data_IF_165118161042
#
_entry.id   IF_165118161042
#
_cell.length_a   1.000
_cell.length_b   1.000
_cell.length_c   1.000
_cell.angle_alpha   90.00
_cell.angle_beta   90.00
_cell.angle_gamma   90.00
#
_symmetry.space_group_name_H-M   'P 1'
#
loop_
_entity.id
_entity.type
_entity.pdbx_description
1 polymer ?
#
# COMPACT_ATOMS: atom_id res chain seq x y z
N UNK A 1 16.87 19.06 -2.68
CA UNK A 1 17.18 18.96 -4.38
C UNK A 1 16.02 18.44 -4.85
N UNK A 2 15.41 17.29 -4.24
CA UNK A 2 13.99 17.61 -5.07
C UNK A 2 12.71 18.44 -4.80
N UNK A 3 12.80 18.70 -3.58
CA UNK A 3 11.68 19.91 -3.15
C UNK A 3 12.22 21.25 -4.26
N UNK A 4 13.27 21.08 -4.03
CA UNK A 4 13.57 22.59 -4.64
C UNK A 4 13.44 22.72 -5.76
N UNK A 5 13.59 21.71 -6.42
CA UNK A 5 12.78 22.07 -8.25
C UNK A 5 11.44 21.12 -8.80
N UNK A 6 10.95 20.63 -7.47
CA UNK A 6 9.42 21.26 -7.35
C UNK A 6 8.75 22.36 -6.77
N UNK A 7 9.30 23.49 -6.53
CA UNK A 7 9.41 24.66 -5.80
C UNK A 7 8.38 24.43 -4.68
N UNK A 8 8.70 23.59 -4.05
CA UNK A 8 8.03 23.18 -2.39
C UNK A 8 8.49 23.09 -1.22
N UNK A 9 8.22 23.42 -0.53
CA UNK A 9 8.82 23.28 0.71
C UNK A 9 9.08 21.60 1.20
N UNK A 10 10.18 21.36 1.81
CA UNK A 10 10.56 19.54 2.11
C UNK A 10 9.45 19.71 3.54
N UNK A 11 8.90 18.40 3.00
CA UNK A 11 8.30 17.77 4.79
C UNK A 11 9.73 17.16 5.47
N UNK A 12 9.71 16.61 6.34
CA UNK A 12 10.97 15.91 6.81
C UNK A 12 10.14 14.76 7.12
N UNK A 13 8.60 14.25 7.79
CA UNK A 13 8.14 13.28 8.12
C UNK A 13 7.29 12.87 6.58
N UNK A 14 6.63 11.60 6.85
CA UNK A 14 5.52 11.00 5.41
C UNK A 14 4.88 9.93 6.21
N UNK A 15 3.64 10.40 6.20
CA UNK A 15 3.04 8.76 6.48
C UNK A 15 3.76 7.30 5.93
N UNK A 16 3.62 6.25 7.02
CA UNK A 16 4.18 5.00 6.36
C UNK A 16 3.12 4.11 6.54
N UNK A 17 2.78 3.13 5.22
CA UNK A 17 2.50 1.90 6.64
C UNK A 17 3.11 0.84 6.13
N UNK A 18 2.80 -0.50 7.06
CA UNK A 18 3.28 -1.89 6.56
C UNK A 18 2.79 -2.98 5.67
N UNK A 19 3.60 -2.74 4.78
CA UNK A 19 3.73 -3.42 3.28
C UNK A 19 3.80 -4.52 3.36
N UNK A 20 3.65 -5.50 5.21
CA UNK A 20 4.45 -6.99 4.82
C UNK A 20 3.56 -8.02 5.65
N UNK A 21 1.99 -7.50 6.21
CA UNK A 21 1.15 -8.41 6.39
C UNK A 21 0.42 -9.85 5.11
N UNK A 22 1.33 -10.60 5.03
CA UNK A 22 1.72 -11.48 4.60
C UNK A 22 0.12 -12.62 4.55
N UNK A 23 0.03 -13.71 3.92
CA UNK A 23 -0.68 -14.90 4.16
C UNK A 23 -0.26 -15.93 5.08
N UNK A 24 0.41 -15.63 6.65
CA UNK A 24 1.36 -16.37 7.29
C UNK A 24 -0.16 -17.68 7.99
N UNK A 25 -1.31 -16.70 7.92
CA UNK A 25 -2.26 -18.12 8.51
C UNK A 25 -2.72 -19.53 7.50
N UNK A 26 -1.74 -19.53 6.78
CA UNK A 26 -2.12 -20.19 5.46
C UNK A 26 -0.84 -21.69 5.96
N UNK A 27 0.27 -21.06 6.91
CA UNK A 27 1.26 -21.69 6.82
C UNK A 27 0.67 -22.52 8.70
N UNK A 28 0.73 -24.21 8.31
CA UNK A 28 0.70 -24.72 9.17
C UNK A 28 1.46 -25.03 10.28
N UNK A 29 2.70 -24.65 9.74
CA UNK A 29 3.74 -25.05 10.94
C UNK A 29 4.03 -23.69 11.60
N UNK A 30 3.11 -22.63 11.92
CA UNK A 30 3.60 -21.13 12.33
C UNK A 30 2.74 -21.91 13.81
N UNK A 31 3.73 -20.64 14.27
CA UNK A 31 3.52 -21.18 15.68
C UNK A 31 3.47 -19.68 16.40
N UNK A 32 2.34 -18.76 16.67
CA UNK A 32 0.69 -19.26 16.33
C UNK A 32 0.28 -19.38 15.06
N UNK A 33 -0.79 -20.81 14.74
CA UNK A 33 -1.14 -20.80 13.25
C UNK A 33 -2.51 -20.03 12.75
N UNK A 34 -3.08 -20.36 11.91
CA UNK A 34 -3.76 -19.53 11.59
C UNK A 34 -4.00 -17.90 11.67
N UNK A 35 -5.36 -17.10 11.80
CA UNK A 35 -5.45 -15.89 11.90
C UNK A 35 -4.73 -15.14 13.53
N UNK A 36 -4.33 -15.79 14.34
CA UNK A 36 -3.51 -14.95 15.27
C UNK A 36 -2.07 -15.36 14.79
N UNK A 37 -1.31 -15.66 13.82
CA UNK A 37 -0.12 -15.44 13.20
C UNK A 37 -0.04 -14.21 12.45
N UNK A 38 -1.12 -13.67 11.49
CA UNK A 38 -1.21 -12.39 10.56
C UNK A 38 -1.65 -11.55 12.00
N UNK A 39 -1.87 -11.49 13.20
CA UNK A 39 -2.20 -10.49 14.23
C UNK A 39 -0.85 -10.36 15.31
N UNK A 40 0.07 -11.79 14.86
CA UNK A 40 1.11 -11.50 15.85
C UNK A 40 2.18 -10.83 15.15
N UNK A 41 2.02 -10.58 13.72
CA UNK A 41 2.68 -9.96 12.78
C UNK A 41 2.82 -8.55 12.82
N UNK A 42 1.16 -8.23 12.51
CA UNK A 42 0.65 -6.65 13.15
C UNK A 42 1.27 -6.42 14.63
N UNK A 43 1.58 -7.07 15.55
CA UNK A 43 1.54 -6.37 16.75
C UNK A 43 3.43 -6.38 16.46
N UNK A 44 3.58 -7.00 15.53
CA UNK A 44 5.36 -7.08 15.77
C UNK A 44 5.56 -5.54 15.35
N UNK A 45 4.99 -5.54 14.14
CA UNK A 45 4.96 -4.06 13.50
C UNK A 45 4.36 -3.07 13.70
N UNK A 46 3.34 -3.01 14.64
CA UNK A 46 2.60 -2.03 15.28
C UNK A 46 4.12 -1.32 16.67
N UNK A 47 4.62 -2.68 17.36
CA UNK A 47 5.82 -2.31 18.01
C UNK A 47 7.17 -1.30 17.62
N UNK A 48 7.24 -1.56 16.30
CA UNK A 48 8.31 -0.91 14.70
C UNK A 48 7.45 1.11 14.89
N UNK A 49 6.43 0.76 15.02
CA UNK A 49 5.81 2.51 14.85
C UNK A 49 4.79 2.57 14.18
N UNK A 50 4.34 1.45 13.12
CA UNK A 50 3.59 1.07 12.04
C UNK A 50 2.07 1.70 12.35
N UNK A 51 1.05 2.03 12.41
CA UNK A 51 -0.10 2.72 12.40
C UNK A 51 -1.22 2.25 10.98
N UNK A 52 -0.57 1.61 10.16
CA UNK A 52 -1.26 1.57 8.98
C UNK A 52 -0.98 0.21 8.72
N UNK A 53 -1.40 -0.80 8.16
CA UNK A 53 -1.48 -2.27 7.52
C UNK A 53 -2.38 -2.48 6.30
N UNK A 54 -1.62 -2.92 5.65
CA UNK A 54 -1.74 -3.83 4.05
C UNK A 54 -1.68 -5.31 4.23
N UNK A 55 -2.85 -5.63 4.19
CA UNK A 55 -3.24 -6.97 4.17
C UNK A 55 -3.06 -7.45 3.21
N UNK A 56 -2.45 -8.60 2.60
CA UNK A 56 -2.64 -9.98 0.96
C UNK A 56 -3.83 -10.29 1.09
N UNK A 57 -4.52 -10.01 0.62
CA UNK A 57 -6.24 -10.84 0.38
C UNK A 57 -6.18 -11.83 -0.81
N UNK A 58 -7.00 -12.10 -1.35
CA UNK A 58 -7.01 -13.77 -2.74
C UNK A 58 -6.28 -15.06 -2.19
N UNK A 59 -6.77 -15.25 -1.29
CA UNK A 59 -6.24 -16.63 -1.04
C UNK A 59 -6.98 -17.64 -1.48
N UNK A 60 -8.04 -17.11 -2.21
CA UNK A 60 -8.86 -18.20 -2.94
C UNK A 60 -8.54 -18.23 -4.39
N UNK A 61 -7.30 -17.61 -4.85
CA UNK A 61 -6.61 -17.76 -6.58
C UNK A 61 -5.83 -18.40 -6.23
N UNK A 62 -4.85 -18.96 -5.32
CA UNK A 62 -3.92 -20.11 -5.55
C UNK A 62 -4.17 -21.07 -4.45
N UNK A 63 -4.50 -20.68 -3.23
CA UNK A 63 -4.05 -21.19 -2.11
C UNK A 63 -4.85 -21.78 -1.60
N UNK A 64 -6.11 -22.13 -1.67
CA UNK A 64 -7.65 -22.48 -1.09
C UNK A 64 -8.42 -22.23 -2.44
N UNK A 65 -9.82 -23.05 -1.83
CA UNK A 65 -10.98 -23.21 -2.37
C UNK A 65 -11.49 -21.82 -2.54
N UNK A 66 -12.17 -21.37 -3.68
CA UNK A 66 -12.49 -19.68 -3.76
C UNK A 66 -13.33 -19.26 -2.63
N UNK A 67 -14.20 -19.99 -2.34
CA UNK A 67 -15.42 -19.30 -1.13
C UNK A 67 -14.70 -19.75 0.18
N UNK A 68 -13.97 -20.61 0.46
CA UNK A 68 -13.22 -20.41 1.23
C UNK A 68 -11.96 -19.60 1.68
N UNK A 69 -11.31 -19.05 0.48
CA UNK A 69 -10.31 -18.18 0.59
C UNK A 69 -10.54 -16.78 1.02
N UNK A 70 -12.08 -16.65 0.29
CA UNK A 70 -12.63 -15.56 0.53
C UNK A 70 -13.51 -15.02 2.03
N UNK A 71 -14.06 -16.53 2.45
CA UNK A 71 -14.73 -16.02 4.41
C UNK A 71 -13.18 -15.98 5.07
N UNK A 72 -11.90 -16.48 4.33
CA UNK A 72 -10.61 -16.24 5.18
C UNK A 72 -10.06 -14.75 5.12
N UNK A 73 -10.25 -14.17 4.04
CA UNK A 73 -9.81 -12.80 4.18
C UNK A 73 -10.95 -11.98 4.72
N UNK A 74 -12.20 -12.18 4.54
CA UNK A 74 -12.67 -11.65 5.51
C UNK A 74 -13.00 -11.21 7.15
N UNK A 75 -12.66 -13.17 7.54
CA UNK A 75 -12.62 -13.38 8.90
C UNK A 75 -10.94 -12.44 9.17
N UNK A 76 -9.64 -12.60 8.22
CA UNK A 76 -8.15 -11.64 8.17
C UNK A 76 -9.08 -9.86 8.82
N UNK A 77 -9.53 -9.67 7.81
CA UNK A 77 -9.48 -8.38 8.11
C UNK A 77 -10.11 -7.73 8.87
N UNK A 78 -11.46 -8.33 9.12
CA UNK A 78 -12.50 -8.30 10.67
C UNK A 78 -11.93 -8.00 11.96
N UNK A 79 -10.87 -9.31 12.02
CA UNK A 79 -9.80 -9.84 13.27
C UNK A 79 -8.60 -8.44 13.38
N UNK A 80 -8.32 -8.00 11.96
CA UNK A 80 -7.22 -7.05 12.01
C UNK A 80 -8.04 -5.62 12.54
N UNK A 81 -9.21 -5.46 12.22
CA UNK A 81 -9.49 -4.30 12.44
C UNK A 81 -10.61 -4.38 13.98
N UNK A 82 -10.78 -5.34 14.12
CA UNK A 82 -10.72 -5.11 15.82
C UNK A 82 -10.58 -4.92 16.96
N UNK A 83 -8.96 -5.53 16.37
CA UNK A 83 -7.80 -5.35 17.34
C UNK A 83 -7.17 -4.30 17.27
N UNK A 84 -7.37 -3.60 16.02
CA UNK A 84 -6.60 -2.34 15.66
C UNK A 84 -7.42 -1.49 14.98
N UNK A 85 -8.46 -0.98 15.69
CA UNK A 85 -9.73 -0.10 15.95
C UNK A 85 -9.69 1.47 14.91
N UNK A 86 -8.05 2.00 15.41
CA UNK A 86 -7.56 3.12 14.66
C UNK A 86 -6.37 3.35 13.81
N UNK A 87 -6.30 1.73 13.59
CA UNK A 87 -5.27 1.88 12.43
C UNK A 87 -5.64 2.15 11.23
N UNK A 88 -5.19 2.20 10.02
CA UNK A 88 -5.50 2.36 8.63
C UNK A 88 -5.47 0.83 8.43
N UNK A 89 -6.06 0.04 7.44
CA UNK A 89 -6.26 -1.03 7.08
C UNK A 89 -6.45 -0.62 5.63
N UNK A 90 -5.38 -1.40 4.32
CA UNK A 90 -5.10 -1.44 3.44
C UNK A 90 -5.55 -3.05 3.08
N UNK A 91 -5.93 -3.53 2.00
CA UNK A 91 -6.02 -4.73 1.40
C UNK A 91 -5.25 -4.94 -0.19
N UNK A 92 -4.61 -5.94 -0.43
CA UNK A 92 -4.10 -6.15 -1.93
C UNK A 92 -4.07 -7.34 -1.71
N UNK A 93 -5.18 -7.45 -3.17
CA UNK A 93 -5.45 -8.91 -3.44
C UNK A 93 -4.58 -9.23 -4.91
N UNK A 94 -3.62 -8.19 -5.37
CA UNK A 94 -2.70 -8.98 -6.65
C UNK A 94 -3.28 -9.40 -8.08
N UNK A 95 -4.51 -8.76 -8.38
CA UNK A 95 -5.73 -9.51 -9.05
C UNK A 95 -6.37 -10.62 -8.70
N UNK A 96 -5.93 -11.03 -7.93
CA UNK A 96 -6.66 -12.48 -7.37
C UNK A 96 -8.12 -12.54 -6.80
N UNK A 97 -8.54 -11.76 -7.41
CA UNK A 97 -10.47 -11.82 -7.53
C UNK A 97 -10.83 -11.83 -8.96
N UNK A 98 -12.21 -12.26 -9.32
CA UNK A 98 -13.12 -11.82 -10.28
C UNK A 98 -13.75 -10.78 -9.77
N UNK A 99 -14.03 -9.61 -10.60
CA UNK A 99 -14.81 -8.62 -10.28
C UNK A 99 -15.88 -8.95 -9.20
N UNK A 100 -16.98 -9.58 -9.25
CA UNK A 100 -17.99 -10.66 -8.76
C UNK A 100 -17.47 -10.73 -7.56
N UNK A 101 -16.47 -12.16 -7.67
CA UNK A 101 -16.04 -12.48 -5.87
C UNK A 101 -15.28 -10.96 -4.95
N UNK A 102 -14.89 -10.08 -5.84
CA UNK A 102 -14.48 -8.59 -5.12
C UNK A 102 -15.46 -7.62 -4.22
N UNK A 103 -16.61 -8.04 -5.56
CA UNK A 103 -17.69 -7.05 -4.44
C UNK A 103 -18.69 -7.51 -3.69
N UNK A 104 -18.12 -9.73 -3.75
CA UNK A 104 -18.71 -10.23 -2.30
C UNK A 104 -18.30 -9.92 -1.12
N UNK A 105 -16.66 -9.62 -1.45
CA UNK A 105 -15.53 -9.34 -0.53
C UNK A 105 -15.68 -8.17 0.37
N UNK A 106 -15.87 -6.91 -0.61
CA UNK A 106 -16.18 -5.55 -0.58
C UNK A 106 -17.69 -5.37 0.55
N UNK A 107 -18.30 -6.18 0.12
CA UNK A 107 -19.92 -6.04 1.05
C UNK A 107 -20.05 -6.75 2.29
N UNK A 108 -19.16 -7.57 2.51
CA UNK A 108 -19.11 -8.52 3.88
C UNK A 108 -17.98 -7.74 4.67
N UNK A 109 -16.99 -6.99 4.04
CA UNK A 109 -15.71 -5.54 4.98
C UNK A 109 -16.23 -4.55 5.16
N UNK A 110 -17.57 -3.39 4.17
CA UNK A 110 -17.79 -2.53 4.74
C UNK A 110 -17.70 -1.99 5.40
N UNK A 111 -17.67 -2.27 6.91
CA UNK A 111 -17.95 -1.78 8.05
C UNK A 111 -16.33 -1.32 8.32
N UNK A 112 -15.56 -2.42 7.98
CA UNK A 112 -13.75 -2.36 8.23
C UNK A 112 -13.51 -0.95 8.10
N UNK A 113 -13.78 0.25 7.00
CA UNK A 113 -13.41 1.60 6.49
C UNK A 113 -11.90 0.81 6.03
N UNK A 114 -11.80 0.55 4.91
CA UNK A 114 -10.92 -0.02 4.60
C UNK A 114 -10.15 1.62 3.90
N UNK A 115 -8.96 1.97 4.12
CA UNK A 115 -8.15 2.95 3.76
C UNK A 115 -8.11 3.36 2.02
N UNK A 116 -7.98 1.76 1.62
CA UNK A 116 -7.49 1.51 0.07
C UNK A 116 -7.87 -0.01 -0.41
N UNK A 117 -8.26 -0.51 -1.37
CA UNK A 117 -7.93 -1.59 -2.19
C UNK A 117 -7.38 -1.75 -2.56
N UNK A 118 -6.38 -2.66 -3.16
CA UNK A 118 -5.26 -2.06 -4.35
C UNK A 118 -5.50 -3.55 -5.38
N UNK A 119 -5.24 -3.43 -6.14
CA UNK A 119 -5.09 -4.79 -7.31
C UNK A 119 -6.15 -5.37 -7.12
N UNK A 120 -7.74 -5.66 -6.72
CA UNK A 120 -8.56 -6.25 -6.77
C UNK A 120 -9.13 -7.15 -7.63
N UNK A 121 -8.50 -6.72 -9.00
CA UNK A 121 -8.71 -7.73 -9.77
C UNK A 121 -8.30 -7.20 -11.49
N UNK A 122 -7.93 -8.30 -12.13
CA UNK A 122 -7.33 -7.03 -13.35
C UNK A 122 -8.21 -6.22 -14.18
N UNK A 123 -7.77 -4.48 -14.12
CA UNK A 123 -8.08 -4.31 -14.22
C UNK A 123 -9.05 -3.62 -15.84
N UNK A 124 -9.92 -3.68 -15.83
CA UNK A 124 -10.95 -2.93 -16.91
C UNK A 124 -11.87 -2.02 -16.59
N UNK A 125 -12.13 -1.07 -18.04
CA UNK A 125 -12.50 0.31 -17.49
C UNK A 125 -14.42 -0.14 -16.48
N UNK A 126 -15.24 -0.96 -17.40
CA UNK A 126 -16.14 -1.46 -17.26
C UNK A 126 -16.23 -1.77 -15.71
N UNK A 127 -15.44 -2.96 -15.08
CA UNK A 127 -15.43 -3.29 -14.09
C UNK A 127 -14.82 -2.25 -12.71
N UNK A 128 -13.85 -1.57 -13.10
CA UNK A 128 -13.28 -0.42 -12.18
C UNK A 128 -14.44 0.94 -12.26
N UNK A 129 -15.99 1.19 -13.29
CA UNK A 129 -16.95 1.43 -12.96
C UNK A 129 -18.18 1.00 -11.83
N UNK A 130 -18.45 -0.85 -11.91
CA UNK A 130 -18.83 -0.94 -10.73
C UNK A 130 -18.60 -0.97 -9.56
N UNK A 131 -17.21 -1.19 -9.75
CA UNK A 131 -16.31 -1.54 -8.52
C UNK A 131 -16.41 0.23 -7.60
N UNK A 132 -16.41 1.27 -8.41
CA UNK A 132 -16.32 2.49 -7.98
C UNK A 132 -18.02 2.65 -7.33
N UNK A 133 -18.97 2.63 -8.08
CA UNK A 133 -20.25 2.97 -7.60
C UNK A 133 -20.87 1.81 -6.79
N UNK A 134 -20.01 1.00 -6.58
CA UNK A 134 -19.98 -0.18 -5.12
C UNK A 134 -19.65 0.49 -3.76
N UNK A 135 -18.46 1.33 -3.88
CA UNK A 135 -17.73 1.89 -3.13
C UNK A 135 -18.50 3.09 -3.11
N UNK A 136 -19.39 3.77 -3.52
CA UNK A 136 -19.59 5.05 -3.37
C UNK A 136 -20.84 5.01 -2.38
N UNK A 137 -21.29 3.58 -2.56
CA UNK A 137 -22.67 3.09 -1.75
C UNK A 137 -22.37 2.63 -0.34
N UNK A 138 -20.94 1.64 -0.26
CA UNK A 138 -20.84 1.20 0.99
C UNK A 138 -19.39 1.50 1.60
N UNK A 139 -18.53 2.07 0.62
CA UNK A 139 -17.42 2.94 2.09
C UNK A 139 -17.03 4.45 0.91
N UNK A 140 -17.09 5.30 0.53
CA UNK A 140 -17.08 6.27 -0.05
C UNK A 140 -15.93 6.67 0.27
N UNK A 141 -14.97 6.54 0.87
CA UNK A 141 -13.87 6.71 1.71
C UNK A 141 -12.29 6.11 1.48
N UNK A 142 -13.40 4.97 1.11
CA UNK A 142 -11.85 3.92 0.91
C UNK A 142 -11.31 4.40 -0.85
N UNK A 143 -9.93 3.91 -1.37
CA UNK A 143 -9.36 4.50 -2.56
C UNK A 143 -9.58 3.24 -3.14
N UNK A 144 -9.61 3.61 -4.64
CA UNK A 144 -9.12 2.24 -5.79
C UNK A 144 -7.39 2.61 -5.79
N UNK A 145 -6.30 1.64 -5.56
CA UNK A 145 -5.30 1.82 -5.86
C UNK A 145 -4.42 0.60 -6.59
N UNK A 146 -3.65 0.85 -7.49
CA UNK A 146 -3.06 0.18 -8.90
C UNK A 146 -1.88 0.55 -9.34
N UNK A 147 -1.10 -0.65 -10.22
CA UNK A 147 0.20 -0.24 -10.71
C UNK A 147 1.25 -0.86 -10.34
N UNK A 148 1.09 -1.80 -9.36
CA UNK A 148 2.32 -2.74 -8.61
C UNK A 148 3.01 -3.48 -10.06
N UNK A 149 1.80 -4.93 -10.26
CA UNK A 149 2.29 -6.08 -11.08
C UNK A 149 2.35 -5.37 -12.68
N UNK A 150 3.29 -5.38 -13.32
CA UNK A 150 3.29 -5.11 -15.00
C UNK A 150 2.18 -4.31 -15.32
N UNK A 151 2.49 -2.83 -14.80
CA UNK A 151 1.69 -1.98 -15.18
C UNK A 151 2.12 -1.50 -16.38
N UNK A 152 0.67 -1.30 -17.32
CA UNK A 152 0.19 -0.37 -18.34
C UNK A 152 -0.03 0.73 -18.12
N UNK A 153 1.08 1.72 -17.54
CA UNK A 153 0.75 3.40 -17.28
C UNK A 153 -0.05 3.86 -17.84
N UNK A 154 0.09 3.56 -19.50
CA UNK A 154 -1.02 4.57 -20.45
C UNK A 154 -2.14 4.07 -20.09
N UNK A 155 -2.46 3.24 -20.20
CA UNK A 155 -3.96 2.61 -19.40
C UNK A 155 -4.40 3.49 -17.86
N UNK A 156 -3.48 3.11 -17.22
CA UNK A 156 -3.64 3.33 -15.84
C UNK A 156 -3.66 5.25 -15.51
N UNK A 157 -3.52 5.72 -15.89
CA UNK A 157 -3.36 7.21 -16.44
C UNK A 157 -4.61 7.38 -17.02
N UNK A 158 -4.98 6.90 -17.72
CA UNK A 158 -6.05 7.28 -18.61
C UNK A 158 -7.48 6.65 -17.57
N UNK A 159 -7.39 5.58 -16.98
CA UNK A 159 -8.22 5.46 -15.78
C UNK A 159 -8.39 6.06 -14.65
N UNK A 160 -7.44 6.55 -14.60
CA UNK A 160 -7.50 7.73 -13.03
C UNK A 160 -8.07 9.40 -13.48
N UNK A 161 -7.76 9.63 -14.97
CA UNK A 161 -8.27 10.63 -15.21
C UNK A 161 -9.89 10.94 -15.60
N UNK A 162 -10.35 9.57 -15.63
CA UNK A 162 -11.55 9.20 -15.44
C UNK A 162 -12.35 8.89 -14.06
N UNK A 163 -11.64 9.35 -12.76
CA UNK A 163 -12.04 9.35 -11.79
C UNK A 163 -11.72 7.46 -11.20
N UNK A 164 -11.87 6.90 -11.92
CA UNK A 164 -11.54 5.31 -11.68
C UNK A 164 -10.50 4.25 -10.71
N UNK A 165 -9.39 5.30 -10.82
CA UNK A 165 -8.05 5.17 -9.78
C UNK A 165 -8.04 6.23 -9.49
N UNK A 166 -7.61 6.33 -7.94
CA UNK A 166 -7.31 7.63 -7.03
C UNK A 166 -5.80 7.15 -6.29
N UNK A 167 -4.59 6.01 -6.63
CA UNK A 167 -3.92 5.82 -6.06
C UNK A 167 -2.77 5.44 -7.25
N UNK A 168 -2.01 5.43 -7.47
CA UNK A 168 -0.62 4.72 -8.49
C UNK A 168 0.36 4.68 -7.49
N UNK A 169 0.75 3.34 -8.07
CA UNK A 169 1.35 2.47 -7.18
C UNK A 169 2.99 2.07 -7.90
N UNK A 170 3.20 2.14 -9.13
CA UNK A 170 3.98 1.82 -10.00
C UNK A 170 5.70 1.88 -8.89
N UNK A 171 6.24 0.66 -9.14
CA UNK A 171 7.20 0.20 -8.03
C UNK A 171 9.15 1.51 -8.32
N UNK A 172 9.15 2.11 -7.24
CA UNK A 172 9.85 3.35 -6.91
C UNK A 172 10.66 2.84 -7.66
N UNK A 173 11.80 1.99 -7.62
CA UNK A 173 13.05 1.39 -8.62
C UNK A 173 12.33 0.82 -10.32
N UNK A 174 11.74 -0.06 -10.30
CA UNK A 174 11.52 -0.09 -11.66
C UNK A 174 10.89 0.41 -12.79
N UNK A 175 10.28 1.34 -11.70
CA UNK A 175 9.90 3.06 -12.97
C UNK A 175 11.00 4.30 -12.61
N UNK A 176 11.72 4.15 -11.19
CA UNK A 176 12.60 4.97 -11.15
C UNK A 176 13.09 6.24 -10.59
N UNK A 177 13.71 7.15 -10.20
CA UNK A 177 13.35 8.33 -10.07
C UNK A 177 12.94 9.68 -10.59
N UNK A 178 13.45 9.67 -11.82
CA UNK A 178 13.07 10.03 -12.75
C UNK A 178 12.03 10.14 -13.52
N UNK A 179 11.65 9.18 -13.91
CA UNK A 179 10.07 9.09 -14.36
C UNK A 179 9.37 9.82 -13.07
N UNK A 180 9.25 9.24 -11.71
CA UNK A 180 8.14 9.63 -10.86
C UNK A 180 8.51 11.17 -11.09
N UNK A 181 9.30 11.88 -10.70
CA UNK A 181 9.74 13.15 -10.78
C UNK A 181 8.30 14.07 -12.04
N UNK A 182 8.74 13.55 -12.81
CA UNK A 182 7.91 13.91 -14.32
C UNK A 182 6.37 13.47 -13.95
N UNK A 183 5.94 12.26 -13.24
CA UNK A 183 4.39 11.85 -13.50
C UNK A 183 3.84 12.21 -12.53
N UNK A 184 4.35 12.84 -11.08
CA UNK A 184 3.90 13.32 -9.65
C UNK A 184 3.14 14.69 -10.00
N UNK A 185 3.90 15.15 -11.10
CA UNK A 185 2.93 16.82 -11.71
C UNK A 185 1.79 16.90 -12.05
N UNK A 186 1.68 16.05 -13.36
CA UNK A 186 1.17 15.24 -14.02
C UNK A 186 -0.21 14.52 -13.01
N UNK A 187 0.17 13.70 -12.17
CA UNK A 187 -0.76 13.03 -10.77
C UNK A 187 -1.69 14.15 -10.43
N UNK A 188 -0.89 15.12 -9.68
CA UNK A 188 -1.56 16.24 -9.30
C UNK A 188 -2.54 17.33 -9.98
N UNK A 189 -2.45 17.49 -11.51
CA UNK A 189 -3.15 18.11 -12.41
C UNK A 189 -4.44 17.22 -12.39
N UNK A 190 -4.29 15.84 -11.95
CA UNK A 190 -5.57 14.58 -12.58
C UNK A 190 -6.25 14.86 -11.11
N UNK A 191 -5.88 15.06 -10.20
CA UNK A 191 -6.56 15.09 -8.37
C UNK A 191 -6.13 13.76 -8.03
N UNK A 192 -5.17 12.63 -9.05
CA UNK A 192 -4.42 11.70 -7.87
C UNK A 192 -3.25 11.40 -7.66
N UNK A 193 -3.56 10.73 -6.85
CA UNK A 193 -2.01 10.47 -5.86
C UNK A 193 -1.01 9.49 -6.28
N UNK A 194 0.10 9.44 -5.65
CA UNK A 194 0.93 8.13 -5.57
C UNK A 194 1.45 7.36 -4.30
N UNK A 195 1.55 6.28 -4.20
CA UNK A 195 2.18 6.07 -3.01
C UNK A 195 3.17 5.03 -4.02
N UNK A 196 4.03 5.48 -4.02
CA UNK A 196 5.14 4.24 -4.78
C UNK A 196 5.53 2.90 -4.21
N UNK A 197 5.32 1.87 -4.56
CA UNK A 197 5.40 0.60 -4.27
C UNK A 197 6.93 0.28 -4.18
N UNK A 198 7.17 -0.17 -2.79
CA UNK A 198 8.70 -0.41 -2.38
C UNK A 198 8.98 -2.07 -1.95
N UNK A 199 7.80 -2.58 -2.10
CA UNK A 199 7.86 -4.21 -1.30
C UNK A 199 9.24 -4.99 -1.74
N UNK A 200 9.90 -5.93 -1.37
CA UNK A 200 11.09 -6.38 -1.32
C UNK A 200 12.43 -5.83 -0.90
N UNK A 201 12.60 -4.59 -0.69
CA UNK A 201 14.06 -4.53 0.00
C UNK A 201 13.37 -2.91 1.20
N UNK A 202 14.47 -3.02 1.95
CA UNK A 202 13.97 -1.90 3.22
C UNK A 202 14.58 -0.51 2.26
N UNK A 203 15.35 -0.52 1.76
CA UNK A 203 15.81 0.45 0.84
C UNK A 203 15.08 1.07 -0.27
N UNK A 204 14.00 0.81 -0.82
CA UNK A 204 13.34 1.11 -1.53
C UNK A 204 12.09 1.77 -0.98
N UNK A 205 11.82 1.08 0.88
CA UNK A 205 11.33 2.49 1.78
C UNK A 205 11.59 3.72 1.68
N UNK A 206 12.79 3.87 1.89
CA UNK A 206 13.88 5.25 1.85
C UNK A 206 13.86 5.87 0.62
N UNK A 207 13.75 5.70 -0.46
CA UNK A 207 13.44 6.22 -1.93
C UNK A 207 12.38 6.36 -2.06
N UNK A 208 11.18 6.13 -1.80
CA UNK A 208 9.71 6.39 -1.83
C UNK A 208 9.37 7.79 -0.58
N UNK A 209 10.14 7.47 0.45
CA UNK A 209 9.84 8.34 1.52
C UNK A 209 10.93 9.57 0.82
N UNK A 210 11.93 9.66 0.48
CA UNK A 210 12.50 11.03 -0.15
C UNK A 210 11.63 11.81 -1.50
N UNK A 211 11.16 10.74 -2.05
CA UNK A 211 9.75 11.01 -3.32
C UNK A 211 8.76 11.80 -2.54
N UNK A 212 8.20 11.06 -2.04
CA UNK A 212 7.11 12.19 -0.88
C UNK A 212 7.59 12.89 0.05
N UNK A 213 8.76 13.26 0.42
CA UNK A 213 9.29 14.01 1.12
C UNK A 213 9.36 15.58 -0.01
N UNK A 214 9.84 15.39 -0.90
CA UNK A 214 10.77 16.11 -2.11
C UNK A 214 9.55 16.71 -3.18
N UNK A 215 8.70 15.82 -3.65
CA UNK A 215 7.40 16.40 -4.74
C UNK A 215 6.80 16.41 -3.96
N UNK A 216 6.20 15.79 -2.72
CA UNK A 216 4.58 15.63 -2.34
C UNK A 216 3.52 14.78 -3.32
N UNK A 217 2.56 14.85 -3.20
CA UNK A 217 1.33 14.31 -3.55
C UNK A 217 1.15 12.87 -3.42
N UNK A 218 2.22 12.32 -2.54
CA UNK A 218 2.32 11.01 -2.41
C UNK A 218 1.71 10.85 -1.09
N UNK A 219 0.44 9.62 -0.95
CA UNK A 219 -0.62 9.49 0.06
C UNK A 219 0.47 9.12 1.24
N UNK A 220 1.11 8.50 1.11
CA UNK A 220 1.54 7.37 2.32
C UNK A 220 2.61 6.63 1.85
N UNK A 221 3.46 6.34 1.88
CA UNK A 221 4.94 5.11 1.78
C UNK A 221 4.74 4.19 2.13
N UNK A 222 5.39 2.90 1.02
CA UNK A 222 5.24 1.68 1.48
C UNK A 222 6.11 0.97 2.76
N UNK A 223 6.26 1.13 3.57
CA UNK A 223 7.53 0.36 4.77
C UNK A 223 7.37 -1.20 4.21
N UNK A 224 8.43 -1.21 4.37
CA UNK A 224 9.27 -3.02 4.45
C UNK A 224 10.01 -2.84 6.01
N UNK A 225 9.51 -3.89 6.77
CA UNK A 225 9.87 -4.17 8.13
C UNK A 225 11.39 -4.81 7.72
N UNK A 226 12.31 -4.53 8.46
CA UNK A 226 13.83 -5.32 8.09
C UNK A 226 14.97 -4.12 8.10
N UNK A 227 16.30 -4.59 7.91
CA UNK A 227 17.97 -3.84 7.98
C UNK A 227 18.23 -4.41 6.40
N UNK A 228 19.12 -2.87 6.29
CA UNK A 228 19.76 -2.79 4.84
C UNK A 228 21.16 -3.31 5.54
N UNK A 229 21.40 -4.21 5.20
CA UNK A 229 23.04 -5.32 5.69
C UNK A 229 24.12 -4.39 5.58
N UNK A 230 24.22 -3.82 3.94
CA UNK A 230 25.25 -2.73 3.59
C UNK A 230 25.54 -1.40 4.10
N UNK A 231 24.46 -0.99 4.70
CA UNK A 231 24.25 0.83 4.61
C UNK A 231 23.74 1.00 6.11
N UNK A 232 24.02 1.86 6.75
CA UNK A 232 23.50 2.24 7.86
C UNK A 232 21.93 2.79 7.75
N UNK A 233 21.06 2.54 8.03
CA UNK A 233 19.78 3.20 7.98
C UNK A 233 19.58 4.30 9.15
N UNK A 234 20.22 3.75 10.30
CA UNK A 234 19.57 4.56 11.92
C UNK A 234 19.24 5.80 12.11
N UNK A 235 19.36 6.38 11.00
CA UNK A 235 19.08 8.10 10.75
C UNK A 235 17.71 7.96 10.70
N UNK A 236 16.81 7.66 10.38
CA UNK A 236 15.44 7.51 9.75
C UNK A 236 14.61 6.73 11.01
N UNK A 237 13.62 7.49 11.52
CA UNK A 237 12.90 6.72 12.20
C UNK A 237 11.32 6.92 12.04
N UNK A 238 10.68 5.83 12.35
CA UNK A 238 9.46 5.54 11.89
C UNK A 238 8.98 5.42 13.35
N UNK A 239 8.02 6.31 13.60
CA UNK A 239 7.26 6.62 15.17
C UNK A 239 5.71 7.21 14.86
N UNK A 240 4.58 6.65 15.47
CA UNK A 240 3.16 7.02 15.06
C UNK A 240 3.14 7.07 13.62
N UNK A 241 3.44 5.97 13.16
CA UNK A 241 3.15 5.83 11.71
C UNK A 241 3.55 6.43 10.23
N UNK A 242 4.64 7.60 11.35
CA UNK A 242 5.21 8.83 10.44
C UNK A 242 6.90 8.35 10.41
N UNK A 243 7.53 8.23 8.84
CA UNK A 243 8.37 8.06 8.52
C UNK A 243 9.18 8.98 8.43
N UNK A 244 10.34 9.37 9.20
CA UNK A 244 11.12 10.64 9.50
C UNK A 244 12.40 10.43 8.47
N UNK A 245 12.35 11.71 7.67
CA UNK A 245 14.07 11.82 6.97
C UNK A 245 15.30 12.30 7.82
N UNK A 246 16.14 11.95 7.77
CA UNK A 246 17.56 12.63 8.15
C UNK A 246 18.01 13.90 7.49
N UNK A 247 18.38 14.76 8.03
CA UNK A 247 18.67 16.08 7.86
C UNK A 247 20.55 16.09 7.30
N UNK A 248 20.50 14.91 6.71
CA UNK A 248 22.02 14.43 5.90
C UNK A 248 21.55 14.74 4.31
N UNK A 249 23.61 14.74 3.97
CA UNK A 249 23.58 14.90 2.63
C UNK A 249 22.88 13.41 1.82
N UNK A 250 22.54 13.75 0.36
CA UNK A 250 22.17 12.61 -0.27
C UNK A 250 20.74 12.04 0.23
N UNK A 251 20.68 10.68 0.52
CA UNK A 251 19.76 9.89 0.81
C UNK A 251 19.89 9.70 2.46
N UNK A 252 21.16 10.18 3.05
CA UNK A 252 21.60 10.24 4.48
C UNK A 252 22.14 8.57 4.66
N UNK A 253 22.25 8.02 4.13
CA UNK A 253 22.84 6.67 4.23
C UNK A 253 24.30 6.60 4.66
N UNK A 254 24.85 6.18 4.97
CA UNK A 254 26.34 5.74 5.38
C UNK A 254 26.31 4.16 5.22
N UNK A 255 27.93 3.99 4.74
CA UNK A 255 28.34 2.82 4.54
C UNK A 255 28.81 1.65 5.90
N UNK A 256 28.18 0.42 5.86
CA UNK A 256 28.99 -0.16 7.47
C UNK A 256 30.33 -0.54 7.11
#
# INVERSE_FOLDING_TARGET
MLASAAGQQPVRAVPCYDGAIYMDDLDPEDAPSGIAAVLRNCAADYTLGYRAFKLKIGRGHRWTEARAGLRRDVEVTRAVREQYPTCDILVDANDGYTPEGFLDYLGAVADCNLFWIEEPFRETRDDLVRLRHALEQQSPRTLIADGEAHPNVRLLLDLAAEGLIDVLLMDVVGLGLTPWRRLIPALRELGVVASPHAWGDPLKTLYAAHIAAGLGNVVTVEGVPGTAETVDTSAYRLEEGLLTLPDLPGWGLQSR
#
